data_IF_910692596805
#
_entry.id   IF_910692596805
#
_cell.length_a   1.000
_cell.length_b   1.000
_cell.length_c   1.000
_cell.angle_alpha   90.00
_cell.angle_beta   90.00
_cell.angle_gamma   90.00
#
_symmetry.space_group_name_H-M   'P 1'
#
loop_
_entity.id
_entity.type
_entity.pdbx_description
1 polymer ?
#
# COMPACT_ATOMS: atom_id res chain seq x y z
N UNK A 1 9.01 -9.41 -5.39
CA UNK A 1 9.21 -10.11 -4.69
C UNK A 1 8.61 -11.30 -3.96
N UNK A 2 7.16 -11.51 -4.39
CA UNK A 2 5.95 -12.03 -4.05
C UNK A 2 5.39 -13.08 -4.91
N UNK A 3 5.31 -14.11 -4.85
CA UNK A 3 5.04 -15.54 -5.60
C UNK A 3 3.47 -15.53 -6.17
N UNK A 4 2.92 -15.02 -4.82
CA UNK A 4 1.06 -15.10 -4.63
C UNK A 4 0.70 -13.58 -5.10
N UNK A 5 0.97 -12.98 -4.12
CA UNK A 5 0.59 -11.46 -4.11
C UNK A 5 1.25 -10.17 -3.14
N UNK A 6 1.22 -9.47 -2.73
CA UNK A 6 1.29 -8.62 -1.91
C UNK A 6 -0.09 -7.64 -1.23
N UNK A 7 0.31 -6.58 -0.58
CA UNK A 7 -0.34 -6.07 0.09
C UNK A 7 0.33 -5.04 1.09
N UNK A 8 -0.27 -3.50 0.85
CA UNK A 8 -0.18 -2.46 2.47
C UNK A 8 -1.61 -2.67 3.25
N UNK A 9 -1.51 -2.02 3.86
CA UNK A 9 -3.23 -1.36 4.75
C UNK A 9 -1.99 -1.16 5.79
N UNK A 10 -2.96 0.02 6.37
CA UNK A 10 -3.55 1.27 7.17
C UNK A 10 -4.01 1.00 8.36
N UNK A 11 -2.84 1.26 9.96
CA UNK A 11 -3.34 0.99 11.06
C UNK A 11 -3.42 2.08 11.72
N UNK A 12 -4.52 2.30 12.36
CA UNK A 12 -4.87 3.34 13.64
C UNK A 12 -3.27 3.27 14.58
N UNK A 13 -2.89 4.14 15.01
CA UNK A 13 -1.99 4.00 15.86
C UNK A 13 -2.07 3.75 17.47
N UNK A 14 -3.10 4.06 17.52
CA UNK A 14 -3.73 4.30 19.26
C UNK A 14 -4.38 2.52 19.33
N UNK A 15 -4.94 2.55 18.46
CA UNK A 15 -5.94 1.23 18.77
C UNK A 15 -5.52 0.11 17.45
N UNK A 16 -4.18 0.18 17.15
CA UNK A 16 -3.76 -1.08 15.82
C UNK A 16 -4.70 -1.61 15.02
N UNK A 17 -5.80 -0.84 15.01
CA UNK A 17 -7.06 -1.43 14.17
C UNK A 17 -6.77 -1.39 12.30
N UNK A 18 -7.29 -1.44 11.44
CA UNK A 18 -7.28 -0.78 10.58
C UNK A 18 -8.40 0.24 10.37
N UNK A 19 -7.64 1.38 9.82
CA UNK A 19 -7.10 2.61 9.73
C UNK A 19 -8.99 3.41 9.09
N UNK A 20 -9.96 3.45 10.13
CA UNK A 20 -11.03 3.32 9.72
C UNK A 20 -11.25 4.83 8.73
N UNK A 21 -11.43 4.41 7.61
CA UNK A 21 -11.80 5.88 6.35
C UNK A 21 -12.77 5.55 5.58
N UNK A 22 -13.38 6.05 4.93
CA UNK A 22 -14.71 6.45 3.98
C UNK A 22 -14.17 4.86 2.47
N UNK A 23 -12.94 4.56 2.98
CA UNK A 23 -11.88 3.69 1.61
C UNK A 23 -12.59 2.03 2.18
N UNK A 24 -13.29 2.07 3.16
CA UNK A 24 -13.49 0.58 4.41
C UNK A 24 -12.24 -0.35 4.10
N UNK A 25 -11.83 -0.10 3.25
CA UNK A 25 -10.70 -1.31 3.43
C UNK A 25 -9.30 -0.40 3.00
N UNK A 26 -8.83 0.14 3.73
CA UNK A 26 -7.19 1.15 3.75
C UNK A 26 -6.18 0.47 3.41
N UNK A 27 -6.46 0.09 1.80
CA UNK A 27 -5.13 -0.90 1.53
C UNK A 27 -4.73 -0.66 0.04
N UNK A 28 -4.04 -1.00 -0.45
CA UNK A 28 -3.08 -1.52 -1.73
C UNK A 28 -2.89 -2.42 -1.85
N UNK A 29 -2.93 -3.13 -2.99
CA UNK A 29 -1.85 -4.62 -3.80
C UNK A 29 -2.44 -4.78 -4.48
N UNK A 30 -1.38 -6.13 -5.24
CA UNK A 30 -1.35 -7.06 -6.81
C UNK A 30 -2.59 -7.87 -6.48
N UNK A 31 -4.14 -7.46 -5.89
CA UNK A 31 -5.23 -7.96 -5.59
C UNK A 31 -6.38 -7.21 -5.96
N UNK A 32 -7.10 -8.00 -7.23
CA UNK A 32 -8.46 -7.08 -7.01
C UNK A 32 -10.08 -7.28 -6.39
N UNK A 33 -9.87 -8.04 -5.30
CA UNK A 33 -10.47 -7.67 -4.16
C UNK A 33 -9.96 -7.64 -3.00
N UNK A 34 -10.47 -6.67 -2.13
CA UNK A 34 -11.84 -5.85 -2.03
C UNK A 34 -12.18 -4.51 -2.81
N UNK A 35 -10.72 -3.98 -3.48
CA UNK A 35 -11.15 -3.06 -4.12
C UNK A 35 -9.63 -3.15 -5.43
N UNK A 36 -9.61 -2.59 -6.40
CA UNK A 36 -8.86 -3.03 -7.74
C UNK A 36 -8.09 -3.07 -7.39
N UNK A 37 -6.73 -3.93 -8.21
CA UNK A 37 -5.51 -3.76 -7.95
C UNK A 37 -4.72 -2.75 -8.17
N UNK A 38 -3.36 -2.79 -7.53
CA UNK A 38 -2.50 -1.65 -7.87
C UNK A 38 -2.25 -1.90 -9.37
N UNK A 39 -1.95 -0.91 -10.03
CA UNK A 39 -1.56 -1.10 -11.51
C UNK A 39 0.28 -0.04 -11.32
N UNK A 40 0.98 -1.31 -12.01
CA UNK A 40 2.43 -1.38 -11.99
C UNK A 40 2.54 0.29 -13.43
N UNK A 41 4.16 0.41 -13.21
CA UNK A 41 4.61 1.47 -14.01
C UNK A 41 5.17 0.80 -15.33
N UNK A 42 5.69 1.33 -16.65
CA UNK A 42 5.70 0.84 -17.61
C UNK A 42 7.56 0.21 -17.22
N UNK A 43 8.49 0.49 -16.44
CA UNK A 43 9.47 -0.14 -15.80
C UNK A 43 9.34 -1.12 -14.55
N UNK A 44 7.98 -1.88 -14.62
CA UNK A 44 7.78 -2.67 -13.71
C UNK A 44 7.12 -1.97 -12.22
N UNK A 45 7.52 -0.67 -11.73
CA UNK A 45 7.88 0.03 -10.50
C UNK A 45 6.21 -0.15 -10.18
N UNK A 46 5.67 0.12 -8.89
CA UNK A 46 4.63 0.51 -8.48
C UNK A 46 4.57 0.97 -7.18
N UNK A 47 4.17 2.46 -7.80
CA UNK A 47 4.07 3.47 -6.40
C UNK A 47 2.54 3.47 -6.05
N UNK A 48 2.73 3.04 -4.74
CA UNK A 48 1.38 3.78 -3.26
C UNK A 48 1.14 4.84 -2.95
N UNK A 49 0.31 5.37 -3.60
CA UNK A 49 0.10 6.89 -2.85
C UNK A 49 -1.10 6.82 -1.40
N UNK A 50 -0.24 7.50 -0.14
CA UNK A 50 -0.90 7.58 1.01
C UNK A 50 -1.40 9.32 0.72
N UNK A 51 -2.82 9.36 0.99
CA UNK A 51 -3.50 10.63 0.77
C UNK A 51 -5.12 10.66 1.31
N UNK A 52 -5.17 11.74 1.89
CA UNK A 52 -6.48 12.20 2.32
C UNK A 52 -8.27 11.77 1.34
N UNK A 53 -7.47 12.25 0.40
CA UNK A 53 -8.08 12.28 -1.22
C UNK A 53 -7.22 11.57 -2.00
N UNK A 54 -8.25 10.88 -3.02
CA UNK A 54 -7.63 10.54 -4.62
C UNK A 54 -6.82 11.30 -5.09
N UNK A 55 -5.58 11.70 -5.29
CA UNK A 55 -4.27 12.26 -6.11
C UNK A 55 -5.22 12.23 -7.45
N UNK A 56 -5.16 13.59 -8.47
CA UNK A 56 -5.48 12.94 -9.66
C UNK A 56 -4.45 12.11 -10.24
N UNK A 57 -4.97 12.10 -11.35
CA UNK A 57 -4.22 11.32 -12.43
C UNK A 57 -3.93 9.48 -11.51
N UNK A 58 -3.58 9.33 -10.38
CA UNK A 58 -3.25 8.30 -9.40
C UNK A 58 -4.98 7.44 -9.57
N UNK A 59 -4.37 6.10 -9.98
CA UNK A 59 -5.14 4.30 -10.01
C UNK A 59 -5.93 4.43 -9.03
N UNK A 60 -6.97 3.95 -8.75
CA UNK A 60 -8.04 3.77 -7.68
C UNK A 60 -6.88 2.47 -6.76
N UNK A 61 -6.46 1.53 -7.32
CA UNK A 61 -5.86 0.72 -6.79
C UNK A 61 -3.93 0.91 -5.81
N UNK A 62 -3.54 2.49 -7.02
CA UNK A 62 -2.64 2.55 -6.07
C UNK A 62 -2.71 3.74 -4.84
N UNK A 63 -3.83 3.73 -4.33
CA UNK A 63 -4.06 5.26 -3.66
C UNK A 63 -4.59 4.86 -1.74
N UNK A 64 -4.00 4.72 -0.68
CA UNK A 64 -4.78 4.38 0.17
C UNK A 64 -4.87 5.84 1.06
N UNK A 65 -6.26 5.80 1.29
CA UNK A 65 -6.86 6.82 1.93
C UNK A 65 -6.38 7.28 3.47
N UNK A 66 -5.70 7.74 4.21
CA UNK A 66 -5.36 8.25 5.02
C UNK A 66 -6.55 9.25 5.83
N UNK A 67 -6.15 9.48 7.11
CA UNK A 67 -7.12 10.31 8.11
C UNK A 67 -6.21 11.41 8.32
N UNK A 68 -6.24 12.76 8.01
CA UNK A 68 -5.27 14.19 8.49
C UNK A 68 -5.29 14.43 9.90
N UNK A 69 -6.44 13.79 10.78
CA UNK A 69 -6.57 14.04 12.46
C UNK A 69 -5.77 12.99 12.69
N UNK A 70 -5.50 11.93 12.37
CA UNK A 70 -4.68 10.38 12.97
C UNK A 70 -3.52 9.98 12.12
N UNK A 71 -2.63 9.73 13.09
CA UNK A 71 -1.12 9.02 12.97
C UNK A 71 -1.68 7.94 12.61
N UNK A 72 -0.81 6.85 11.60
CA UNK A 72 -0.84 5.68 11.04
C UNK A 72 0.14 4.84 11.12
N UNK A 73 0.35 4.09 11.07
CA UNK A 73 1.35 2.85 10.53
C UNK A 73 0.79 2.10 9.37
N UNK A 74 1.64 1.29 8.65
CA UNK A 74 1.75 0.62 7.10
C UNK A 74 2.74 -0.40 7.55
N UNK A 75 1.66 -1.96 7.35
CA UNK A 75 2.49 -2.97 7.12
C UNK A 75 2.80 -3.91 5.50
N UNK A 76 3.81 -3.99 4.93
CA UNK A 76 4.01 -4.26 3.69
C UNK A 76 3.93 -6.18 4.18
N UNK A 77 2.61 -6.59 3.10
CA UNK A 77 2.57 -8.23 3.62
C UNK A 77 2.96 -9.13 2.37
N UNK A 78 4.13 -10.12 2.00
CA UNK A 78 4.32 -10.77 0.95
C UNK A 78 3.70 -11.81 1.31
N UNK A 79 2.61 -12.41 0.20
CA UNK A 79 2.54 -13.85 0.20
C UNK A 79 3.13 -14.71 -0.57
N UNK A 80 3.83 -15.67 -0.18
CA UNK A 80 4.78 -16.50 -0.41
C UNK A 80 6.29 -15.86 -1.22
N UNK A 81 6.42 -14.44 0.31
CA UNK A 81 7.83 -14.23 -0.30
C UNK A 81 9.01 -15.11 -1.03
N UNK A 82 9.37 -14.51 -2.17
CA UNK A 82 10.73 -15.20 -2.71
C UNK A 82 11.90 -15.19 -1.66
N UNK A 83 12.90 -15.51 -2.50
CA UNK A 83 14.39 -15.41 -2.18
C UNK A 83 14.91 -14.06 -1.77
N UNK A 84 14.74 -13.36 -3.09
CA UNK A 84 15.23 -11.99 -2.86
C UNK A 84 14.97 -11.80 -1.83
N UNK A 85 13.77 -11.56 -1.19
CA UNK A 85 13.10 -11.01 0.38
C UNK A 85 14.42 -11.04 1.51
N UNK A 86 14.36 -12.36 1.52
CA UNK A 86 15.39 -12.91 2.98
C UNK A 86 16.83 -12.63 2.43
N UNK A 87 17.33 -12.09 1.44
CA UNK A 87 18.39 -12.19 0.76
C UNK A 87 19.13 -10.78 0.74
N UNK A 88 17.84 -10.03 0.75
CA UNK A 88 17.66 -8.57 0.80
C UNK A 88 18.08 -7.95 -0.69
N UNK A 89 18.36 -8.85 -1.89
CA UNK A 89 18.62 -8.18 -2.99
C UNK A 89 17.38 -7.43 -3.62
N UNK A 90 16.61 -7.16 -2.91
CA UNK A 90 15.35 -6.64 -3.60
C UNK A 90 14.75 -6.24 -1.36
N UNK A 91 14.00 -4.66 -1.70
CA UNK A 91 13.45 -4.14 -0.45
C UNK A 91 12.27 -3.44 -0.87
N UNK A 92 11.58 -2.61 -0.75
CA UNK A 92 10.43 -1.68 -0.63
C UNK A 92 11.17 -0.35 -0.17
N UNK A 93 11.48 0.83 -1.07
CA UNK A 93 11.49 2.22 -1.09
C UNK A 93 11.34 2.78 0.44
N UNK A 94 12.04 3.95 0.97
CA UNK A 94 11.20 4.31 1.74
C UNK A 94 9.57 5.12 1.41
N UNK A 95 8.74 5.04 2.79
CA UNK A 95 7.78 6.32 2.54
C UNK A 95 8.22 8.06 2.32
N UNK A 96 7.98 8.50 1.28
CA UNK A 96 8.34 9.95 1.22
C UNK A 96 6.92 10.81 1.37
N UNK A 97 7.61 11.95 1.81
CA UNK A 97 6.60 13.10 1.42
C UNK A 97 6.68 13.59 0.23
N UNK A 98 5.71 13.90 -0.04
CA UNK A 98 4.89 14.96 -1.72
C UNK A 98 5.44 15.93 -1.58
N UNK A 99 5.73 16.75 -2.15
CA UNK A 99 6.02 18.23 -2.15
C UNK A 99 4.89 18.82 -3.56
#
# INVERSE_FOLDING_TARGET
PAAAFWSFTLYDNQTRSMLVTPQKYPRAGSQSYPSPAAEAAEDGTTTVWFAPEQPEGVARGNWIQTDPQKGWVTILRLYSPLASFFDKSWRPSEIEVVE
#
